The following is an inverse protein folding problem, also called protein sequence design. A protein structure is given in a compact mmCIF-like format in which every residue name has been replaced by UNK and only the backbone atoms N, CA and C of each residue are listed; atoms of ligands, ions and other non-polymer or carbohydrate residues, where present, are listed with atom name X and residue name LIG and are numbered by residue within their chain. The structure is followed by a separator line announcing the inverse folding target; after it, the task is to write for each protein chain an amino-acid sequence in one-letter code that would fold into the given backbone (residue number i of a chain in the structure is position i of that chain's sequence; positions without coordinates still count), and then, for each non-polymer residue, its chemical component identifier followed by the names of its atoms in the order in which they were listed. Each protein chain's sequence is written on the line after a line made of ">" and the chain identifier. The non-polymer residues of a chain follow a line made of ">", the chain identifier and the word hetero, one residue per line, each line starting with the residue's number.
data_IF_625942905328
#
_entry.id   IF_625942905328
#
_cell.length_a   1.000
_cell.length_b   1.000
_cell.length_c   1.000
_cell.angle_alpha   90.00
_cell.angle_beta   90.00
_cell.angle_gamma   90.00
#
_symmetry.space_group_name_H-M   'P 1'
#
loop_
_entity.id
_entity.type
_entity.pdbx_description
1 polymer ?
#
# COMPACT_ATOMS: atom_id res chain seq x y z
N UNK A 1 1.40 -26.48 8.46
CA UNK A 1 1.87 -24.68 8.11
C UNK A 1 0.26 -24.41 6.68
N UNK A 2 -0.46 -23.62 6.75
CA UNK A 2 -1.06 -23.10 6.05
C UNK A 2 -0.27 -22.87 4.59
N UNK A 3 -0.65 -23.27 3.84
CA UNK A 3 -0.35 -23.53 2.20
C UNK A 3 -0.44 -22.09 1.54
N UNK A 4 -0.09 -20.85 1.84
CA UNK A 4 -0.84 -19.44 1.04
C UNK A 4 -0.52 -19.73 -0.41
N UNK A 5 0.08 -20.61 -1.26
CA UNK A 5 0.41 -20.68 -2.39
C UNK A 5 -0.07 -21.53 -3.24
N UNK A 6 -0.89 -22.17 -2.66
CA UNK A 6 -1.92 -23.22 -3.45
C UNK A 6 -3.46 -22.76 -3.44
N UNK A 7 -3.28 -22.07 -4.64
CA UNK A 7 -4.83 -21.21 -5.05
C UNK A 7 -4.52 -21.29 -6.39
N UNK A 8 -5.65 -21.69 -6.92
CA UNK A 8 -6.21 -21.61 -8.91
C UNK A 8 -6.86 -20.54 -9.32
N UNK A 9 -5.98 -19.39 -9.92
CA UNK A 9 -6.86 -18.26 -10.67
C UNK A 9 -7.56 -18.68 -11.91
N UNK A 10 -8.54 -17.81 -11.79
CA UNK A 10 -9.64 -18.11 -13.21
C UNK A 10 -9.75 -17.00 -13.55
N UNK A 11 -8.67 -16.30 -14.14
CA UNK A 11 -8.19 -14.71 -14.90
C UNK A 11 -8.98 -14.01 -14.85
N UNK A 12 -9.79 -13.74 -13.66
CA UNK A 12 -10.86 -12.36 -13.24
C UNK A 12 -10.41 -12.15 -11.93
N UNK A 13 -9.47 -11.02 -12.33
CA UNK A 13 -8.57 -10.41 -11.15
C UNK A 13 -9.83 -10.33 -9.66
N UNK A 14 -10.82 -9.74 -9.84
CA UNK A 14 -11.66 -9.19 -9.04
C UNK A 14 -12.00 -10.80 -7.95
N UNK A 15 -12.30 -11.69 -9.14
CA UNK A 15 -12.76 -13.23 -8.35
C UNK A 15 -12.10 -13.50 -7.60
N UNK A 16 -10.87 -13.75 -7.89
CA UNK A 16 -9.78 -14.46 -7.91
C UNK A 16 -9.23 -13.91 -6.34
N UNK A 17 -9.27 -12.64 -6.47
CA UNK A 17 -8.91 -11.78 -5.07
C UNK A 17 -10.17 -12.42 -4.19
N UNK A 18 -10.92 -12.51 -4.42
CA UNK A 18 -12.30 -12.12 -3.74
C UNK A 18 -12.30 -13.85 -2.58
N UNK A 19 -12.03 -15.01 -3.71
CA UNK A 19 -11.78 -16.07 -3.44
C UNK A 19 -10.58 -16.27 -2.95
N UNK A 20 -9.34 -15.94 -2.84
CA UNK A 20 -7.92 -15.79 -1.76
C UNK A 20 -8.70 -15.64 -0.76
N UNK A 21 -9.00 -14.46 -0.78
CA UNK A 21 -9.51 -13.85 0.63
C UNK A 21 -10.11 -14.87 1.77
N UNK A 22 -11.94 -14.92 0.55
CA UNK A 22 -12.49 -15.71 1.42
C UNK A 22 -12.03 -17.10 1.68
N UNK A 23 -11.21 -18.07 1.04
CA UNK A 23 -11.00 -19.52 1.39
C UNK A 23 -9.67 -18.93 2.79
N UNK A 24 -9.23 -17.68 2.96
CA UNK A 24 -8.55 -17.76 4.13
C UNK A 24 -8.81 -17.15 5.49
N UNK A 25 -10.24 -17.01 5.34
CA UNK A 25 -10.95 -16.42 6.27
C UNK A 25 -10.67 -14.53 6.71
N UNK A 26 -10.71 -14.02 5.70
CA UNK A 26 -10.41 -12.19 5.26
C UNK A 26 -11.08 -11.53 5.01
N UNK A 27 -12.34 -12.03 4.65
CA UNK A 27 -13.45 -11.14 4.09
C UNK A 27 -13.33 -9.46 4.66
N UNK A 28 -13.10 -9.31 5.95
CA UNK A 28 -12.60 -8.16 6.14
C UNK A 28 -11.95 -6.96 5.58
N UNK A 29 -10.80 -7.91 4.72
CA UNK A 29 -9.50 -7.50 4.34
C UNK A 29 -9.91 -7.16 2.53
N UNK A 30 -11.20 -8.19 2.32
CA UNK A 30 -11.77 -8.07 1.23
C UNK A 30 -12.72 -6.88 0.99
N UNK A 31 -13.39 -6.74 2.00
CA UNK A 31 -14.02 -5.40 2.17
C UNK A 31 -12.97 -4.04 2.00
N UNK A 32 -11.89 -3.85 3.08
CA UNK A 32 -10.87 -2.74 2.79
C UNK A 32 -10.57 -2.63 1.29
N UNK A 33 -10.11 -4.18 0.65
CA UNK A 33 -9.80 -3.71 -0.63
C UNK A 33 -10.69 -3.51 -1.85
N UNK A 34 -11.81 -3.70 -1.79
CA UNK A 34 -13.03 -2.58 -2.33
C UNK A 34 -13.34 -1.20 -1.90
N UNK A 35 -12.88 -0.79 -0.77
CA UNK A 35 -12.93 0.82 -0.53
C UNK A 35 -12.04 1.79 -1.31
N UNK A 36 -10.79 0.57 -1.08
CA UNK A 36 -9.68 1.49 -2.26
C UNK A 36 -9.61 1.40 -3.48
N UNK A 37 -10.49 0.40 -3.83
CA UNK A 37 -10.74 0.37 -5.30
C UNK A 37 -11.39 1.23 -5.82
N UNK A 38 -12.62 1.83 -5.13
CA UNK A 38 -13.89 2.62 -4.97
C UNK A 38 -13.43 3.98 -4.82
N UNK A 39 -12.36 4.39 -4.14
CA UNK A 39 -11.25 5.43 -3.63
C UNK A 39 -10.28 5.77 -4.88
N UNK A 40 -9.68 5.20 -5.39
CA UNK A 40 -8.83 5.15 -6.31
C UNK A 40 -9.60 5.26 -7.77
N UNK A 41 -10.89 4.97 -8.06
CA UNK A 41 -11.67 5.50 -9.41
C UNK A 41 -12.79 6.68 -9.06
N UNK A 42 -12.74 7.05 -7.06
CA UNK A 42 -12.87 8.52 -7.25
C UNK A 42 -11.77 9.61 -7.20
N UNK A 43 -10.69 9.17 -7.35
CA UNK A 43 -9.25 9.87 -7.64
C UNK A 43 -9.63 10.37 -8.69
N UNK A 44 -9.62 9.22 -9.47
CA UNK A 44 -9.76 9.41 -11.21
C UNK A 44 -10.64 10.42 -11.78
N UNK A 45 -11.67 10.47 -10.94
CA UNK A 45 -12.76 10.83 -11.22
C UNK A 45 -12.93 12.60 -11.11
N UNK A 46 -12.15 12.87 -9.97
CA UNK A 46 -12.41 14.10 -9.51
C UNK A 46 -11.04 15.02 -9.58
N UNK A 47 -9.69 14.35 -10.03
CA UNK A 47 -8.41 14.84 -9.57
C UNK A 47 -7.88 14.44 -11.25
N UNK A 48 -8.15 13.60 -11.90
CA UNK A 48 -7.69 12.93 -13.52
C UNK A 48 -7.08 11.64 -13.17
N UNK A 49 -6.91 11.74 -14.66
CA UNK A 49 -6.19 10.37 -14.95
C UNK A 49 -5.20 9.36 -14.13
N UNK A 50 -5.67 7.83 -13.97
CA UNK A 50 -4.88 7.16 -13.04
C UNK A 50 -4.31 6.43 -14.06
N UNK A 51 -3.35 5.27 -13.68
CA UNK A 51 -1.98 4.65 -14.52
C UNK A 51 -3.23 3.11 -14.26
N UNK A 52 -3.44 2.36 -15.36
CA UNK A 52 -4.14 1.00 -15.79
C UNK A 52 -3.92 0.50 -14.72
N UNK A 53 -2.03 0.35 -14.30
CA UNK A 53 -1.81 -0.82 -13.17
C UNK A 53 -2.13 -0.39 -11.97
N UNK A 54 -2.76 0.53 -11.16
CA UNK A 54 -3.08 0.97 -10.18
C UNK A 54 -4.52 0.30 -9.75
N UNK A 55 -5.02 0.28 -10.78
CA UNK A 55 -6.13 -0.38 -9.75
C UNK A 55 -5.78 -2.36 -9.97
N UNK A 56 -5.25 -2.76 -10.25
CA UNK A 56 -3.93 -3.92 -10.55
C UNK A 56 -3.82 -4.02 -8.77
N UNK A 57 -2.65 -3.08 -8.86
CA UNK A 57 -1.81 -2.81 -7.16
C UNK A 57 -3.23 -2.62 -5.76
N UNK A 58 -4.13 -1.65 -6.62
CA UNK A 58 -5.08 -2.11 -5.53
C UNK A 58 -6.35 -3.34 -5.02
N UNK A 59 -6.53 -4.12 -5.85
CA UNK A 59 -7.21 -5.30 -5.53
C UNK A 59 -5.31 -6.37 -5.39
N UNK A 60 -4.82 -6.10 -5.24
CA UNK A 60 -3.54 -6.69 -4.43
C UNK A 60 -2.92 -6.35 -3.17
N UNK A 61 -3.07 -5.48 -3.00
CA UNK A 61 -1.99 -4.30 -2.37
C UNK A 61 -1.80 -5.33 -0.78
N UNK A 62 -3.01 -5.63 -0.11
CA UNK A 62 -2.88 -6.34 1.06
C UNK A 62 -3.09 -7.90 1.19
N UNK A 63 -2.84 -8.76 -0.27
CA UNK A 63 -2.81 -9.86 -0.17
C UNK A 63 -2.16 -10.51 0.90
N UNK A 64 -1.21 -9.88 1.18
CA UNK A 64 0.02 -10.46 2.55
C UNK A 64 -0.46 -10.61 4.23
N UNK A 65 -1.87 -9.80 4.03
CA UNK A 65 -2.96 -9.78 5.54
C UNK A 65 -3.52 -11.47 5.35
N UNK A 66 -3.38 -12.39 4.66
CA UNK A 66 -4.05 -14.09 4.87
C UNK A 66 -2.88 -14.14 5.47
N UNK A 67 -1.75 -13.98 5.76
CA UNK A 67 -0.56 -14.50 6.69
C UNK A 67 -0.64 -13.96 8.20
N UNK A 68 -0.93 -14.59 9.21
CA UNK A 68 -1.05 -14.15 10.72
C UNK A 68 0.10 -13.00 10.73
N UNK A 69 -0.06 -12.12 11.80
CA UNK A 69 1.02 -11.66 12.10
C UNK A 69 1.84 -12.39 13.23
N UNK A 70 1.90 -13.21 13.74
CA UNK A 70 2.88 -14.29 14.59
C UNK A 70 3.63 -14.90 13.56
N UNK A 71 3.23 -14.86 12.26
CA UNK A 71 3.80 -15.91 11.29
C UNK A 71 4.52 -14.98 10.22
N UNK A 72 4.59 -13.99 9.89
CA UNK A 72 4.72 -12.79 9.22
C UNK A 72 6.70 -13.42 9.06
N UNK A 73 7.04 -13.24 10.26
CA UNK A 73 8.35 -12.84 9.83
C UNK A 73 9.11 -14.84 9.74
N UNK A 74 8.29 -15.73 9.66
CA UNK A 74 8.62 -17.47 9.11
C UNK A 74 8.10 -17.61 8.06
N UNK A 75 7.31 -16.31 7.48
CA UNK A 75 6.95 -16.81 6.11
C UNK A 75 8.32 -15.99 5.15
N UNK A 76 8.43 -14.66 5.90
CA UNK A 76 9.57 -14.05 5.19
C UNK A 76 11.06 -14.51 5.04
N UNK A 77 10.95 -15.46 5.96
CA UNK A 77 12.53 -16.26 6.08
C UNK A 77 12.44 -17.37 5.46
N UNK A 78 11.27 -18.40 5.19
CA UNK A 78 11.13 -19.52 4.59
C UNK A 78 10.87 -19.09 2.91
N UNK A 79 10.55 -17.56 2.38
CA UNK A 79 10.46 -17.34 1.34
C UNK A 79 11.74 -16.51 0.47
N UNK A 80 12.42 -16.50 1.32
CA UNK A 80 13.79 -15.26 1.05
C UNK A 80 13.22 -13.94 1.14
N UNK A 81 12.46 -13.41 1.74
CA UNK A 81 11.92 -12.27 1.55
C UNK A 81 12.66 -10.92 2.51
N UNK A 82 13.34 -10.07 2.04
CA UNK A 82 14.42 -9.63 2.97
C UNK A 82 13.48 -8.67 4.23
N UNK A 83 14.05 -8.52 5.38
CA UNK A 83 13.31 -8.64 6.20
C UNK A 83 14.27 -7.47 7.50
N UNK A 84 14.02 -6.37 7.67
CA UNK A 84 14.66 -5.22 8.29
C UNK A 84 14.76 -5.43 9.77
N UNK A 85 16.01 -4.75 10.30
CA UNK A 85 15.42 -5.01 12.02
C UNK A 85 14.25 -4.29 12.79
N UNK A 86 14.25 -3.00 11.70
CA UNK A 86 13.22 -2.13 12.14
C UNK A 86 11.88 -2.99 11.89
N UNK A 87 11.87 -3.31 10.82
CA UNK A 87 10.40 -4.31 10.52
C UNK A 87 10.00 -5.49 11.53
N UNK A 88 11.06 -6.14 12.13
CA UNK A 88 11.27 -7.42 13.34
C UNK A 88 9.98 -6.49 14.35
N UNK A 89 10.57 -5.09 14.58
CA UNK A 89 10.02 -4.36 16.24
C UNK A 89 8.09 -4.31 15.83
N UNK A 90 7.93 -4.32 14.11
CA UNK A 90 6.70 -4.19 14.02
C UNK A 90 5.86 -5.14 13.29
N UNK A 91 6.31 -6.60 13.21
CA UNK A 91 5.84 -7.75 12.29
C UNK A 91 4.31 -7.37 11.33
N UNK A 92 3.22 -6.61 11.67
CA UNK A 92 2.33 -6.36 11.21
C UNK A 92 2.64 -5.56 9.90
N UNK A 93 3.71 -4.69 9.41
CA UNK A 93 3.83 -4.15 7.94
C UNK A 93 4.98 -4.56 7.36
N UNK A 94 5.52 -6.08 7.45
CA UNK A 94 5.69 -7.30 6.31
C UNK A 94 4.47 -7.64 5.64
N UNK A 95 3.47 -7.27 5.52
CA UNK A 95 2.24 -7.52 4.78
C UNK A 95 2.07 -7.10 3.26
N UNK A 96 2.99 -5.83 3.47
CA UNK A 96 3.21 -5.31 1.93
C UNK A 96 4.64 -6.42 1.08
N UNK A 97 4.98 -6.35 1.68
CA UNK A 97 6.55 -6.93 1.37
C UNK A 97 5.56 -8.84 0.92
N UNK A 98 5.12 -9.56 1.76
CA UNK A 98 4.31 -10.61 1.92
C UNK A 98 2.87 -10.48 0.27
N UNK A 99 2.79 -9.56 0.50
CA UNK A 99 1.73 -9.04 -0.46
C UNK A 99 2.38 -9.33 -2.30
N UNK A 100 3.11 -8.50 -2.04
CA UNK A 100 4.31 -8.16 -3.09
C UNK A 100 4.56 -9.70 -3.61
N UNK A 101 5.13 -10.32 -2.87
CA UNK A 101 5.55 -12.04 -2.80
C UNK A 101 4.52 -12.87 -3.51
N UNK A 102 3.18 -12.57 -2.72
CA UNK A 102 1.73 -13.17 -2.74
C UNK A 102 1.26 -12.59 -4.63
N UNK A 103 1.11 -12.01 -4.61
CA UNK A 103 0.90 -11.24 -6.20
C UNK A 103 1.51 -11.68 -7.26
N UNK A 104 3.15 -11.84 -7.19
CA UNK A 104 3.99 -12.56 -8.12
C UNK A 104 3.85 -14.20 -8.36
N UNK A 105 3.60 -14.40 -7.39
CA UNK A 105 3.34 -16.38 -6.85
C UNK A 105 2.18 -16.89 -7.08
N UNK A 106 1.53 -16.55 -7.03
CA UNK A 106 -0.26 -17.04 -6.74
C UNK A 106 -1.40 -16.54 -8.04
N UNK A 107 -1.09 -14.63 -7.88
CA UNK A 107 -1.52 -14.15 -9.23
C UNK A 107 -1.20 -13.99 -10.58
N UNK A 108 0.53 -14.81 -10.66
CA UNK A 108 1.61 -14.37 -11.96
C UNK A 108 1.92 -13.02 -12.04
N UNK A 109 1.20 -11.92 -11.17
CA UNK A 109 1.54 -10.20 -11.83
C UNK A 109 3.50 -10.85 -11.85
N UNK A 110 3.28 -9.76 -13.02
CA UNK A 110 5.11 -9.31 -13.18
C UNK A 110 5.45 -8.27 -13.82
N UNK A 111 4.55 -7.33 -13.23
CA UNK A 111 5.03 -5.93 -14.18
C UNK A 111 5.48 -5.65 -12.28
N UNK A 112 7.04 -5.09 -12.84
CA UNK A 112 7.58 -4.33 -11.64
C UNK A 112 6.82 -2.92 -10.56
N UNK A 113 6.31 -2.70 -11.97
CA UNK A 113 5.64 -1.52 -11.15
C UNK A 113 4.49 -1.74 -10.34
N UNK A 114 3.66 -2.64 -10.59
CA UNK A 114 2.30 -3.01 -9.86
C UNK A 114 2.81 -3.50 -9.03
N UNK A 115 3.87 -4.62 -8.99
CA UNK A 115 4.29 -5.14 -7.93
C UNK A 115 5.58 -4.13 -6.42
N UNK A 116 6.20 -3.25 -7.45
CA UNK A 116 6.08 -2.21 -5.90
C UNK A 116 5.51 -1.44 -5.77
N UNK A 117 4.26 -0.95 -6.50
CA UNK A 117 3.16 -0.51 -5.87
C UNK A 117 2.73 -1.42 -4.78
N UNK A 118 2.37 -2.63 -4.90
CA UNK A 118 2.04 -3.27 -3.75
C UNK A 118 2.88 -3.26 -2.51
N UNK A 119 4.36 -3.90 -3.17
CA UNK A 119 5.16 -3.52 -2.15
C UNK A 119 5.60 -2.18 -0.84
N UNK A 120 5.21 -1.49 -1.31
CA UNK A 120 5.55 0.48 -0.92
C UNK A 120 4.57 0.82 -0.33
N UNK A 121 3.22 0.50 -0.70
CA UNK A 121 1.76 0.60 -0.07
C UNK A 121 1.65 1.47 1.26
N UNK A 122 2.89 0.40 2.01
CA UNK A 122 2.04 0.99 3.52
C UNK A 122 3.41 2.15 4.09
N UNK A 123 4.61 2.04 3.32
CA UNK A 123 5.68 3.35 3.40
C UNK A 123 6.34 3.55 3.10
N UNK A 124 5.35 4.10 1.23
CA UNK A 124 6.05 4.70 0.28
C UNK A 124 7.59 4.06 0.19
N UNK A 125 7.90 5.16 -1.17
CA UNK A 125 9.51 5.11 -0.64
C UNK A 125 10.26 6.24 -1.41
N UNK A 126 11.73 6.49 -1.48
CA UNK A 126 12.27 7.95 -2.73
C UNK A 126 12.12 7.54 -3.77
N UNK A 127 11.56 8.57 -4.55
CA UNK A 127 10.78 8.35 -5.83
C UNK A 127 10.15 7.72 -6.46
N UNK A 128 8.62 7.50 -5.75
CA UNK A 128 8.07 6.69 -6.00
C UNK A 128 7.44 6.90 -7.65
N UNK A 129 7.20 5.64 -8.56
CA UNK A 129 6.23 5.72 -9.27
C UNK A 129 4.64 6.48 -9.21
N UNK A 130 3.77 6.80 -10.36
CA UNK A 130 2.68 7.17 -10.31
C UNK A 130 1.98 6.19 -10.12
N UNK A 131 2.04 5.18 -10.09
CA UNK A 131 1.34 3.43 -9.46
C UNK A 131 1.07 3.76 -8.07
N UNK A 132 2.79 3.83 -7.38
CA UNK A 132 3.03 3.62 -6.20
C UNK A 132 2.07 4.79 -4.98
N UNK A 133 2.45 6.27 -5.91
CA UNK A 133 2.06 7.12 -5.46
C UNK A 133 0.13 7.03 -5.06
N UNK A 134 -0.19 6.63 -6.33
CA UNK A 134 -1.49 6.57 -6.74
C UNK A 134 -2.34 4.95 -5.48
N UNK A 135 -1.84 4.02 -5.52
CA UNK A 135 -2.30 2.91 -4.53
C UNK A 135 -2.23 3.65 -3.00
N UNK A 136 -0.78 4.10 -2.62
CA UNK A 136 -0.80 4.52 -1.35
C UNK A 136 -1.68 5.65 -1.22
N UNK A 137 -2.18 6.75 -1.96
CA UNK A 137 -3.24 7.39 -1.58
C UNK A 137 -4.13 6.71 -1.65
N UNK A 138 -4.97 6.06 -2.45
CA UNK A 138 -6.36 5.20 -2.31
C UNK A 138 -6.04 4.64 -1.05
N UNK A 139 -5.38 3.64 -0.42
CA UNK A 139 -5.11 3.19 0.75
C UNK A 139 -5.18 3.97 1.74
N UNK A 140 -4.70 5.00 2.33
CA UNK A 140 -4.99 5.69 3.05
C UNK A 140 -6.54 6.90 2.84
N UNK A 141 -6.80 6.61 2.18
CA UNK A 141 -8.32 7.99 1.77
C UNK A 141 -9.29 6.85 1.72
N UNK A 142 -9.11 5.75 1.60
CA UNK A 142 -10.55 4.82 2.32
C UNK A 142 -10.35 4.85 3.63
N UNK A 143 -9.25 5.04 4.31
CA UNK A 143 -9.96 5.24 5.75
C UNK A 143 -11.48 5.42 6.06
N UNK A 144 -12.05 4.97 6.95
CA UNK A 144 -13.46 4.95 7.60
C UNK A 144 -13.46 5.71 9.17
N UNK A 145 -12.52 5.59 9.92
CA UNK A 145 -12.55 5.70 11.52
C UNK A 145 -12.64 7.08 11.65
N UNK A 146 -13.64 7.33 12.36
CA UNK A 146 -13.73 8.85 12.81
C UNK A 146 -12.31 9.75 12.64
N UNK A 147 -11.32 9.19 14.00
CA UNK A 147 -9.76 9.56 13.87
C UNK A 147 -9.05 10.35 12.58
N UNK A 148 -9.60 9.60 11.71
CA UNK A 148 -9.01 9.88 10.09
C UNK A 148 -9.56 10.82 9.32
N UNK A 149 -11.06 11.39 9.77
CA UNK A 149 -11.50 11.91 8.78
C UNK A 149 -11.11 13.65 8.18
N UNK A 150 -10.55 14.19 9.37
CA UNK A 150 -9.56 15.01 8.69
C UNK A 150 -8.51 15.45 7.76
N UNK A 151 -7.77 14.12 8.13
CA UNK A 151 -6.51 13.59 7.60
C UNK A 151 -7.36 13.36 6.14
N UNK A 152 -8.28 12.63 5.61
CA UNK A 152 -9.01 12.03 4.77
C UNK A 152 -9.46 13.55 3.93
N UNK A 153 -9.73 14.49 4.44
CA UNK A 153 -10.00 15.73 3.89
C UNK A 153 -9.26 16.54 3.25
N UNK A 154 -8.05 17.02 4.17
CA UNK A 154 -6.88 17.28 4.20
C UNK A 154 -5.90 16.78 2.98
N UNK A 155 -6.32 15.33 2.58
CA UNK A 155 -5.57 14.60 1.15
C UNK A 155 -6.55 15.17 -0.17
N UNK A 156 -7.42 15.42 -0.18
CA UNK A 156 -8.64 15.69 -1.12
C UNK A 156 -8.18 16.77 -1.60
N UNK A 157 -7.62 17.97 -0.30
CA UNK A 157 -7.42 19.22 -0.45
C UNK A 157 -5.99 19.20 -1.35
N UNK A 158 -5.10 18.33 -0.91
CA UNK A 158 -3.75 18.47 -1.38
C UNK A 158 -3.75 17.87 -3.08
N UNK A 159 -4.88 16.92 -2.87
CA UNK A 159 -4.81 16.24 -4.56
C UNK A 159 -5.32 17.02 -5.72
N UNK A 160 -6.16 18.30 -4.91
CA UNK A 160 -6.33 19.45 -5.89
C UNK A 160 -5.04 20.27 -6.53
N UNK A 161 -4.14 19.75 -6.49
CA UNK A 161 -2.58 20.50 -6.53
C UNK A 161 -2.04 19.58 -7.34
N UNK A 162 -1.62 18.23 -6.99
CA UNK A 162 -1.31 17.16 -7.52
C UNK A 162 -0.92 16.54 -6.33
N UNK A 163 -0.73 14.98 -7.22
CA UNK A 163 -0.28 13.56 -6.58
C UNK A 163 0.85 13.81 -5.54
N UNK A 164 1.42 14.30 -5.59
CA UNK A 164 2.89 14.96 -4.91
C UNK A 164 2.87 15.34 -3.94
N UNK A 165 1.99 16.51 -4.00
CA UNK A 165 1.40 17.69 -2.79
C UNK A 165 1.05 16.75 -1.77
N UNK A 166 -0.07 15.74 -2.55
CA UNK A 166 -1.19 14.74 -1.44
C UNK A 166 0.08 13.98 -0.62
N UNK A 167 0.66 13.22 -1.39
CA UNK A 167 2.22 12.50 -1.04
C UNK A 167 2.92 13.01 0.16
N UNK A 168 3.35 14.28 -0.18
CA UNK A 168 3.97 15.14 0.84
C UNK A 168 3.08 15.55 2.01
N UNK A 169 1.94 16.19 1.78
CA UNK A 169 0.97 16.19 3.10
C UNK A 169 1.40 15.15 4.10
N UNK A 170 0.70 13.45 3.73
CA UNK A 170 1.13 12.39 4.33
C UNK A 170 1.80 12.13 4.92
N UNK A 171 3.42 12.14 4.28
CA UNK A 171 4.57 11.97 4.53
C UNK A 171 4.83 13.13 6.09
N UNK A 172 4.40 14.41 5.78
CA UNK A 172 4.94 15.27 6.77
C UNK A 172 4.14 15.17 8.03
N UNK A 173 3.00 14.63 7.91
CA UNK A 173 2.20 14.27 9.07
C UNK A 173 2.78 13.29 9.95
N UNK A 174 3.27 12.03 9.11
CA UNK A 174 4.60 10.82 9.69
C UNK A 174 5.46 11.20 10.26
N UNK A 175 6.67 12.32 9.56
CA UNK A 175 7.27 13.26 9.84
C UNK A 175 7.28 14.13 11.51
N UNK A 176 6.07 14.77 12.06
CA UNK A 176 5.80 15.42 12.73
C UNK A 176 5.22 14.83 14.15
N UNK A 177 4.87 13.49 13.60
CA UNK A 177 4.39 12.52 14.73
C UNK A 177 5.51 11.20 14.92
N UNK A 178 6.67 11.16 14.62
CA UNK A 178 7.71 10.21 14.66
C UNK A 178 7.97 9.74 16.01
N UNK A 179 8.00 10.67 16.84
CA UNK A 179 8.77 10.21 18.17
C UNK A 179 7.23 9.78 18.94
N UNK A 180 5.99 9.46 18.55
CA UNK A 180 4.80 8.84 18.83
C UNK A 180 4.51 7.73 18.59
N UNK A 181 5.15 7.19 17.48
CA UNK A 181 4.86 6.11 16.26
C UNK A 181 5.58 5.31 17.05
N UNK A 182 5.04 3.94 16.99
CA UNK A 182 5.90 2.78 17.53
C UNK A 182 7.15 2.34 16.42
N UNK A 183 6.34 2.38 15.41
CA UNK A 183 7.68 2.84 14.03
C UNK A 183 7.44 3.49 13.15
N UNK A 184 8.61 4.79 13.12
CA UNK A 184 8.72 5.61 11.87
C UNK A 184 9.96 4.63 10.94
N UNK A 185 9.57 3.98 9.80
CA UNK A 185 9.76 3.06 8.92
C UNK A 185 11.40 4.22 8.13
N UNK A 186 12.21 3.52 7.47
CA UNK A 186 13.14 4.47 7.00
C UNK A 186 12.86 4.86 5.61
N UNK A 187 11.84 3.88 4.60
CA UNK A 187 11.53 4.04 3.91
C UNK A 187 10.88 5.36 3.63
N UNK A 188 9.73 5.73 4.49
CA UNK A 188 9.13 6.88 4.75
C UNK A 188 9.72 8.19 4.79
N UNK A 189 11.16 8.41 5.74
CA UNK A 189 11.67 9.06 6.45
C UNK A 189 12.39 9.01 4.60
N UNK A 190 12.45 8.64 3.87
CA UNK A 190 13.10 8.71 2.13
C UNK A 190 12.71 9.34 1.51
N UNK A 191 11.55 9.02 1.87
CA UNK A 191 10.20 9.27 0.72
C UNK A 191 9.90 11.23 1.11
N UNK A 192 9.55 11.29 2.45
CA UNK A 192 9.19 12.66 2.91
C UNK A 192 10.28 13.39 2.58
N UNK A 193 11.94 12.90 2.65
CA UNK A 193 12.74 14.07 2.13
C UNK A 193 13.16 14.19 0.93
N UNK A 194 12.81 13.21 -0.14
CA UNK A 194 12.90 13.26 -1.54
C UNK A 194 11.20 14.28 -1.74
N UNK A 195 10.28 14.16 -1.38
CA UNK A 195 9.20 15.43 -1.85
C UNK A 195 9.57 16.67 -0.95
N UNK A 196 9.79 16.87 0.35
CA UNK A 196 10.16 18.17 0.96
C UNK A 196 11.06 18.84 -0.01
N UNK A 197 12.69 18.44 -0.31
CA UNK A 197 13.53 18.99 -1.20
C UNK A 197 12.67 19.41 -2.79
N UNK A 198 12.36 18.18 -3.59
CA UNK A 198 11.88 18.57 -4.78
C UNK A 198 10.68 19.40 -5.11
N UNK A 199 9.47 19.74 -3.46
CA UNK A 199 8.70 20.90 -3.66
C UNK A 199 9.36 22.11 -3.08
N UNK A 200 10.49 21.81 -2.03
CA UNK A 200 11.15 23.48 -1.69
C UNK A 200 11.73 24.15 -2.88
N UNK A 201 12.38 23.26 -3.83
CA UNK A 201 13.13 23.97 -5.42
C UNK A 201 12.28 24.68 -6.43
N UNK A 202 10.85 24.11 -6.27
CA UNK A 202 9.76 24.89 -7.38
C UNK A 202 9.48 25.83 -6.49
N UNK A 203 9.69 26.26 -5.70
CA UNK A 203 9.14 28.16 -5.04
C UNK A 203 9.91 28.83 -5.02
N UNK A 204 11.27 28.43 -5.60
CA UNK A 204 12.08 29.68 -5.80
C UNK A 204 12.53 29.86 -7.35
#
# INVERSE_FOLDING_TARGET
>A
MKNYLDFQITMNLQKDVEGYFLLHGRQDTYEHTLDVVETLYNIEQQFGSIEPGSKIACYCHDLGRVVKNDEMIRFCIQHDIDISDEEKLLPSILHQKISCYLAEKVFGIKDILILNAIKYHTTSRKSPSVIEMEVFLADKMSWKENEYKELVSDLKEALTHSKENAMLYYLSTLENNKEKMRLYHSDSREAFLYFYQNTSTRNV
#
